data_IF_713154546871
#
_entry.id   IF_713154546871
#
_cell.length_a   1.000
_cell.length_b   1.000
_cell.length_c   1.000
_cell.angle_alpha   90.00
_cell.angle_beta   90.00
_cell.angle_gamma   90.00
#
_symmetry.space_group_name_H-M   'P 1'
#
loop_
_entity.id
_entity.type
_entity.pdbx_description
1 polymer ?
#
# COMPACT_ATOMS: atom_id res chain seq x y z
N UNK A 1 0.43 32.29 25.67
CA UNK A 1 -0.24 31.07 25.33
C UNK A 1 0.66 29.98 24.96
N UNK A 2 1.33 28.96 25.44
CA UNK A 2 2.09 27.97 25.23
C UNK A 2 1.86 27.39 23.91
N UNK A 3 2.83 27.31 23.32
CA UNK A 3 2.28 26.44 21.80
C UNK A 3 3.23 25.07 21.85
N UNK A 4 2.67 23.79 21.85
CA UNK A 4 3.23 22.88 22.11
C UNK A 4 3.73 22.26 20.09
N UNK A 5 5.13 21.62 19.99
CA UNK A 5 5.28 20.80 18.93
C UNK A 5 5.21 19.82 18.75
N UNK A 6 5.16 18.68 17.85
CA UNK A 6 5.12 17.50 17.86
C UNK A 6 5.44 16.58 16.75
N UNK A 7 5.74 15.78 16.62
CA UNK A 7 6.46 15.01 15.82
C UNK A 7 4.81 14.08 14.64
N UNK A 8 4.66 14.38 13.35
CA UNK A 8 3.75 13.01 12.56
C UNK A 8 4.16 11.95 12.33
N UNK A 9 3.19 11.12 12.00
CA UNK A 9 4.32 10.30 11.21
C UNK A 9 5.03 9.64 10.30
N UNK A 10 4.93 10.74 9.57
CA UNK A 10 5.67 11.05 8.18
C UNK A 10 6.96 11.83 8.44
N UNK A 11 7.27 12.58 9.84
CA UNK A 11 8.35 12.67 10.38
C UNK A 11 8.48 14.77 10.58
N UNK A 12 7.36 15.26 9.82
CA UNK A 12 7.11 16.54 9.56
C UNK A 12 7.06 16.74 11.12
N UNK A 13 7.02 18.79 11.54
CA UNK A 13 7.08 19.23 13.06
C UNK A 13 5.05 19.87 12.24
N UNK A 14 4.62 19.57 13.82
CA UNK A 14 3.35 20.66 13.71
C UNK A 14 2.91 20.79 15.06
N UNK A 15 1.50 21.36 15.38
CA UNK A 15 2.02 22.44 16.37
C UNK A 15 0.18 22.37 17.34
N UNK A 16 -0.04 22.09 18.36
CA UNK A 16 -1.16 22.37 19.18
C UNK A 16 -0.99 23.12 19.96
N UNK A 17 -2.05 24.14 20.06
CA UNK A 17 -2.60 25.03 21.65
C UNK A 17 -2.77 24.09 22.85
N UNK A 18 -2.72 22.98 22.82
CA UNK A 18 -3.60 22.32 23.70
C UNK A 18 -2.96 20.58 23.98
N UNK A 19 -2.62 20.65 25.11
CA UNK A 19 -1.37 19.68 26.05
C UNK A 19 -2.45 18.33 25.92
N UNK A 20 -2.78 17.63 24.90
CA UNK A 20 -3.53 15.98 25.06
C UNK A 20 -3.44 15.49 23.64
N UNK A 21 -2.30 15.09 23.80
CA UNK A 21 -2.04 13.89 22.46
C UNK A 21 -1.08 12.50 23.54
N UNK A 22 -2.07 11.60 23.83
CA UNK A 22 -1.41 10.42 24.27
C UNK A 22 -0.57 9.96 23.43
N UNK A 23 0.89 9.77 23.91
CA UNK A 23 2.00 8.35 23.03
C UNK A 23 2.99 9.31 22.16
N UNK A 24 2.74 10.82 21.38
CA UNK A 24 4.08 11.31 20.78
C UNK A 24 4.55 12.57 21.59
N UNK A 25 6.05 12.50 21.42
CA UNK A 25 6.81 13.26 21.77
C UNK A 25 6.71 14.67 21.91
N UNK A 26 6.37 15.67 22.56
CA UNK A 26 6.65 17.15 23.01
C UNK A 26 7.48 18.00 22.91
N UNK A 27 7.82 19.36 22.39
CA UNK A 27 8.10 20.21 23.02
C UNK A 27 7.75 21.38 22.96
N UNK A 28 7.83 23.00 23.88
CA UNK A 28 7.75 23.70 24.26
C UNK A 28 8.66 24.79 23.54
N UNK A 29 9.91 23.84 22.90
CA UNK A 29 10.90 25.06 21.87
C UNK A 29 10.15 25.24 20.63
N UNK A 30 10.02 25.99 20.39
CA UNK A 30 9.68 26.35 18.96
C UNK A 30 10.73 25.85 17.65
N UNK A 31 10.49 25.46 17.28
CA UNK A 31 11.28 24.98 15.93
C UNK A 31 12.51 26.06 15.60
N UNK A 32 13.43 25.61 15.78
CA UNK A 32 14.94 26.47 14.97
C UNK A 32 14.45 26.91 13.07
N UNK A 33 13.90 27.84 12.59
CA UNK A 33 13.64 27.75 11.40
C UNK A 33 12.35 27.15 10.70
N UNK A 34 12.66 26.65 9.43
CA UNK A 34 11.38 26.24 9.06
C UNK A 34 10.64 25.09 9.18
N UNK A 35 9.36 24.45 8.85
CA UNK A 35 9.38 23.11 9.52
C UNK A 35 9.22 22.24 8.52
N UNK A 36 10.53 21.83 8.43
CA UNK A 36 11.07 20.92 7.81
C UNK A 36 11.31 19.81 8.58
N UNK A 37 10.92 18.28 8.18
CA UNK A 37 11.38 17.24 8.51
C UNK A 37 12.74 17.17 10.00
N UNK A 38 12.41 17.20 10.56
CA UNK A 38 12.84 17.08 12.43
C UNK A 38 13.98 16.01 12.18
N UNK A 39 15.18 16.81 12.92
CA UNK A 39 16.76 15.89 13.55
C UNK A 39 16.83 15.22 14.26
N UNK A 40 16.59 14.24 14.53
CA UNK A 40 16.65 13.56 16.17
C UNK A 40 17.59 12.51 16.78
N UNK A 41 18.37 12.42 17.87
CA UNK A 41 19.64 12.21 18.40
C UNK A 41 19.32 10.79 19.00
N UNK A 42 17.98 10.34 18.79
CA UNK A 42 17.24 9.38 19.15
C UNK A 42 16.25 9.42 20.83
N UNK A 43 16.58 10.54 21.50
CA UNK A 43 16.49 11.03 22.57
C UNK A 43 14.87 12.49 22.31
N UNK A 44 15.64 13.17 21.55
CA UNK A 44 15.10 14.70 21.85
C UNK A 44 15.72 15.27 20.39
N UNK A 45 14.82 16.42 19.80
CA UNK A 45 14.68 17.24 18.66
C UNK A 45 15.96 17.78 19.02
N UNK A 46 17.17 17.61 17.79
CA UNK A 46 18.17 18.34 17.34
C UNK A 46 18.29 19.68 16.99
N UNK A 47 17.68 19.76 15.53
CA UNK A 47 17.32 20.30 14.82
C UNK A 47 16.77 19.88 13.40
N UNK A 48 16.42 20.75 12.59
CA UNK A 48 15.28 20.50 11.30
C UNK A 48 15.97 20.62 10.37
N UNK A 49 15.94 19.71 9.56
CA UNK A 49 16.35 19.29 8.42
C UNK A 49 16.73 20.63 7.01
N UNK A 50 18.09 21.22 6.68
CA UNK A 50 17.75 21.97 5.57
C UNK A 50 17.15 21.91 4.43
N UNK A 51 16.50 22.46 3.47
CA UNK A 51 16.18 22.11 2.50
C UNK A 51 16.66 21.36 1.60
N UNK A 52 18.41 21.60 1.52
CA UNK A 52 19.23 20.19 1.17
C UNK A 52 19.13 18.97 1.63
N UNK A 53 19.18 18.98 2.22
CA UNK A 53 18.96 17.73 3.26
C UNK A 53 17.75 16.57 2.81
N UNK A 54 16.80 17.58 3.11
CA UNK A 54 15.46 17.20 2.79
C UNK A 54 15.50 16.76 1.50
N UNK A 55 15.71 17.12 0.48
CA UNK A 55 15.99 16.72 -1.54
C UNK A 55 16.56 15.71 -1.25
N UNK A 56 17.74 15.67 -0.68
CA UNK A 56 18.80 14.75 -0.04
C UNK A 56 17.86 13.30 -0.19
N UNK A 57 17.11 13.42 1.32
CA UNK A 57 15.98 12.61 1.61
C UNK A 57 14.95 11.78 0.66
N UNK A 58 14.55 12.55 0.02
CA UNK A 58 13.51 12.43 -0.70
C UNK A 58 13.73 11.96 -1.86
N UNK A 59 15.03 12.13 -1.98
CA UNK A 59 15.78 11.48 -3.46
C UNK A 59 15.59 9.67 -3.71
N UNK A 60 14.10 9.19 -4.43
CA UNK A 60 14.45 7.81 -4.70
C UNK A 60 15.57 7.11 -4.71
N UNK A 61 16.32 6.37 -4.05
CA UNK A 61 17.26 6.02 -4.70
C UNK A 61 17.15 4.53 -5.20
N UNK A 62 16.35 4.42 -5.23
CA UNK A 62 16.00 2.39 -5.46
C UNK A 62 15.07 2.87 -7.03
N UNK A 63 16.09 3.22 -7.83
CA UNK A 63 15.38 2.76 -9.22
C UNK A 63 14.99 1.65 -9.48
N UNK A 64 14.12 1.22 -10.16
CA UNK A 64 13.73 -0.58 -9.90
C UNK A 64 14.68 -0.72 -11.00
N UNK A 65 15.22 -2.01 -11.01
CA UNK A 65 16.06 -2.58 -11.54
C UNK A 65 15.53 -3.65 -12.31
N UNK A 66 15.87 -4.47 -13.25
CA UNK A 66 15.45 -5.76 -14.32
C UNK A 66 14.67 -6.65 -13.43
N UNK A 67 15.17 -7.22 -12.11
CA UNK A 67 14.35 -7.60 -10.97
C UNK A 67 12.76 -7.67 -11.44
N UNK A 68 12.87 -5.88 -10.90
CA UNK A 68 11.15 -5.60 -10.52
C UNK A 68 10.85 -5.23 -11.74
N UNK A 69 11.31 -5.38 -12.82
CA UNK A 69 10.83 -5.30 -14.38
C UNK A 69 10.31 -6.62 -14.45
N UNK A 70 11.19 -7.61 -14.32
CA UNK A 70 11.12 -9.16 -14.57
C UNK A 70 9.29 -9.64 -13.79
N UNK A 71 9.78 -9.26 -12.07
CA UNK A 71 8.56 -9.47 -11.18
C UNK A 71 7.31 -9.02 -11.96
N UNK A 72 7.52 -7.47 -12.03
CA UNK A 72 5.81 -7.25 -12.92
C UNK A 72 5.69 -7.47 -14.26
N UNK A 73 6.24 -7.73 -15.12
CA UNK A 73 5.98 -8.89 -16.37
C UNK A 73 5.65 -10.42 -15.90
N UNK A 74 5.82 -10.93 -15.11
CA UNK A 74 5.63 -12.64 -14.50
C UNK A 74 4.08 -12.12 -13.71
N UNK A 75 3.89 -10.95 -12.99
CA UNK A 75 2.64 -10.95 -12.62
C UNK A 75 1.46 -10.34 -13.16
N UNK A 76 1.88 -9.97 -14.36
CA UNK A 76 1.19 -9.41 -15.03
C UNK A 76 0.44 -11.33 -16.27
N UNK A 77 1.42 -11.87 -16.78
CA UNK A 77 1.16 -13.08 -17.11
C UNK A 77 0.18 -14.09 -16.33
N UNK A 78 0.60 -13.71 -14.88
CA UNK A 78 -0.30 -14.74 -14.10
C UNK A 78 -1.49 -14.10 -14.00
N UNK A 79 -1.53 -12.86 -13.97
CA UNK A 79 -2.94 -12.61 -13.86
C UNK A 79 -3.78 -13.10 -15.38
N UNK A 80 -3.30 -12.30 -16.29
CA UNK A 80 -3.70 -12.96 -17.54
C UNK A 80 -3.99 -14.87 -17.69
N UNK A 81 -3.08 -15.52 -17.40
CA UNK A 81 -3.60 -17.19 -17.31
C UNK A 81 -4.27 -17.13 -16.17
N UNK A 82 -5.05 -16.79 -14.93
CA UNK A 82 -5.89 -16.76 -14.04
C UNK A 82 -7.41 -16.49 -14.68
N UNK A 83 -7.35 -15.53 -15.48
CA UNK A 83 -8.74 -14.96 -16.05
C UNK A 83 -8.74 -16.35 -17.16
N UNK A 84 -7.94 -16.61 -17.82
CA UNK A 84 -7.99 -17.71 -19.12
C UNK A 84 -8.39 -19.06 -18.34
N UNK A 85 -7.67 -19.15 -17.10
CA UNK A 85 -8.50 -20.70 -16.25
C UNK A 85 -9.52 -20.53 -16.17
N UNK A 86 -10.26 -19.34 -15.43
CA UNK A 86 -11.82 -18.82 -14.72
C UNK A 86 -12.51 -19.10 -16.07
N UNK A 87 -12.19 -18.52 -17.62
CA UNK A 87 -12.85 -18.65 -18.02
C UNK A 87 -13.42 -20.13 -18.90
N UNK A 88 -11.89 -21.20 -18.72
CA UNK A 88 -12.29 -22.98 -19.01
C UNK A 88 -13.07 -23.40 -18.15
N UNK A 89 -12.92 -23.00 -16.53
CA UNK A 89 -13.37 -23.58 -16.02
C UNK A 89 -15.22 -23.34 -15.99
N UNK A 90 -15.92 -22.08 -16.28
CA UNK A 90 -17.10 -21.62 -16.45
C UNK A 90 -17.45 -22.53 -17.68
N UNK A 91 -16.42 -22.68 -18.76
CA UNK A 91 -16.97 -23.41 -20.07
C UNK A 91 -17.52 -24.93 -19.53
N UNK A 92 -16.20 -25.34 -18.66
CA UNK A 92 -16.69 -26.86 -18.59
C UNK A 92 -17.72 -26.79 -17.10
N UNK A 93 -17.84 -26.16 -16.71
CA UNK A 93 -19.61 -26.33 -15.49
C UNK A 93 -20.71 -26.42 -16.79
N UNK A 94 -20.47 -25.30 -17.64
CA UNK A 94 -21.71 -25.12 -19.16
C UNK A 94 -21.90 -26.93 -19.59
N UNK A 95 -20.72 -27.02 -19.55
CA UNK A 95 -20.82 -28.68 -20.74
C UNK A 95 -21.18 -29.38 -19.78
N UNK A 96 -20.60 -29.49 -19.06
CA UNK A 96 -21.34 -30.45 -17.86
C UNK A 96 -22.58 -30.18 -17.37
N UNK A 97 -23.50 -29.37 -17.48
CA UNK A 97 -24.76 -29.26 -17.25
C UNK A 97 -25.34 -29.47 -18.46
N UNK A 98 -24.58 -29.36 -19.70
CA UNK A 98 -25.74 -29.83 -20.92
C UNK A 98 -25.72 -30.99 -21.05
N UNK A 99 -24.41 -31.95 -20.71
CA UNK A 99 -23.98 -33.06 -20.43
C UNK A 99 -24.99 -34.10 -19.46
N UNK A 100 -25.52 -33.33 -18.42
CA UNK A 100 -26.43 -34.17 -17.37
C UNK A 100 -28.03 -34.04 -17.94
N UNK A 101 -28.32 -32.43 -18.56
CA UNK A 101 -29.63 -32.39 -19.22
C UNK A 101 -29.81 -33.26 -20.41
N UNK A 102 -28.79 -33.84 -21.41
CA UNK A 102 -29.08 -34.83 -22.69
C UNK A 102 -29.56 -36.08 -22.00
N UNK A 103 -28.25 -36.59 -20.81
CA UNK A 103 -28.15 -37.88 -20.38
C UNK A 103 -29.64 -38.16 -19.38
N UNK A 104 -30.32 -36.96 -18.75
CA UNK A 104 -31.67 -36.87 -18.14
C UNK A 104 -32.96 -37.40 -18.77
N UNK A 105 -32.70 -36.50 -20.17
CA UNK A 105 -34.22 -36.67 -21.42
C UNK A 105 -34.10 -38.10 -21.76
N UNK A 106 -32.67 -38.72 -22.40
CA UNK A 106 -32.61 -40.09 -23.00
C UNK A 106 -33.17 -40.99 -21.57
N UNK A 107 -32.79 -40.68 -20.44
CA UNK A 107 -33.67 -42.41 -19.35
C UNK A 107 -35.23 -41.78 -19.37
N UNK A 108 -35.89 -40.34 -19.58
CA UNK A 108 -37.15 -40.50 -19.97
C UNK A 108 -37.79 -40.92 -20.88
N UNK A 109 -37.22 -41.09 -22.13
CA UNK A 109 -37.70 -41.50 -23.06
C UNK A 109 -37.36 -42.83 -23.69
N UNK A 110 -36.88 -43.78 -22.94
CA UNK A 110 -36.63 -45.18 -22.72
C UNK A 110 -37.51 -45.84 -22.31
N UNK A 111 -38.35 -44.67 -21.32
CA UNK A 111 -39.16 -45.53 -20.41
C UNK A 111 -41.11 -45.44 -20.84
N UNK A 112 -41.05 -45.02 -21.77
CA UNK A 112 -42.42 -45.04 -22.41
C UNK A 112 -42.84 -45.62 -23.70
#
# INVERSE_FOLDING_TARGET
MTMYYYLTNDGYIDHIDTVKINGAKYTTQAPKGHFNKAKFDGTKWVDSMTDKELKEANTVTVKPNENDTVISNLTLQLAQSNVQVKALSTKVDTLTEQVKSLTSDKGDKENV
#
